data_IF_684510814718
#
_entry.id   IF_684510814718
#
_cell.length_a   1.000
_cell.length_b   1.000
_cell.length_c   1.000
_cell.angle_alpha   90.00
_cell.angle_beta   90.00
_cell.angle_gamma   90.00
#
_symmetry.space_group_name_H-M   'P 1'
#
loop_
_entity.id
_entity.type
_entity.pdbx_description
1 polymer ?
#
# COMPACT_ATOMS: atom_id res chain seq x y z
N UNK A 1 19.79 21.50 -1.16
CA UNK A 1 19.13 20.34 -1.16
C UNK A 1 17.95 20.53 -1.75
N UNK A 2 17.46 19.97 -2.85
CA UNK A 2 16.76 20.91 -4.63
C UNK A 2 15.09 19.16 -3.81
N UNK A 3 14.24 20.08 -3.82
CA UNK A 3 12.72 19.70 -3.62
C UNK A 3 12.46 18.01 -4.38
N UNK A 4 13.25 18.42 -5.37
CA UNK A 4 13.46 16.93 -6.50
C UNK A 4 13.84 15.78 -5.63
N UNK A 5 14.54 15.78 -4.88
CA UNK A 5 15.17 14.64 -4.32
C UNK A 5 14.67 13.67 -3.25
N UNK A 6 13.40 14.16 -2.94
CA UNK A 6 12.53 13.92 -2.22
C UNK A 6 11.12 12.89 -2.31
N UNK A 7 11.33 12.04 -3.83
CA UNK A 7 10.13 11.12 -3.88
C UNK A 7 10.86 10.18 -4.93
N UNK A 8 11.10 8.86 -4.93
CA UNK A 8 11.33 7.93 -5.87
C UNK A 8 10.57 6.83 -5.40
N UNK A 9 9.36 7.35 -5.54
CA UNK A 9 7.98 6.10 -5.38
C UNK A 9 7.82 5.02 -6.07
N UNK A 10 8.29 5.17 -7.57
CA UNK A 10 8.43 3.33 -8.23
C UNK A 10 9.93 2.82 -7.66
N UNK A 11 10.48 3.36 -6.80
CA UNK A 11 11.74 2.81 -6.52
C UNK A 11 10.91 1.70 -4.99
N UNK A 12 10.52 2.37 -4.37
CA UNK A 12 9.58 2.30 -3.32
C UNK A 12 8.80 0.93 -3.71
N UNK A 13 8.05 1.67 -4.64
CA UNK A 13 6.95 0.21 -4.97
C UNK A 13 7.47 -1.15 -5.31
N UNK A 14 8.93 -1.12 -5.80
CA UNK A 14 9.36 -2.15 -6.77
C UNK A 14 10.13 -2.85 -5.07
N UNK A 15 10.82 -2.17 -4.48
CA UNK A 15 11.45 -2.68 -3.58
C UNK A 15 10.51 -3.54 -2.21
N UNK A 16 9.04 -2.87 -2.22
CA UNK A 16 8.07 -3.66 -1.59
C UNK A 16 7.47 -4.44 -2.10
N UNK A 17 7.64 -4.88 -3.20
CA UNK A 17 7.23 -6.05 -3.76
C UNK A 17 8.47 -7.52 -3.86
N UNK A 18 9.48 -7.04 -4.10
CA UNK A 18 10.34 -7.99 -3.67
C UNK A 18 10.76 -8.21 -2.09
N UNK A 19 10.37 -7.13 -1.26
CA UNK A 19 10.35 -7.84 0.08
C UNK A 19 8.99 -8.95 0.45
N UNK A 20 8.21 -8.19 0.05
CA UNK A 20 6.83 -9.63 0.25
C UNK A 20 6.89 -10.92 -1.03
N UNK A 21 7.62 -10.69 -2.16
CA UNK A 21 8.17 -11.75 -2.65
C UNK A 21 8.85 -13.16 -1.95
N UNK A 22 9.69 -11.98 -1.19
CA UNK A 22 10.76 -12.72 -0.53
C UNK A 22 10.30 -13.69 0.74
N UNK A 23 9.39 -12.88 1.42
CA UNK A 23 8.03 -13.60 2.54
C UNK A 23 7.20 -14.15 2.38
N UNK A 24 6.78 -14.02 1.29
CA UNK A 24 5.96 -15.24 0.09
C UNK A 24 6.53 -16.43 0.06
N UNK A 25 7.59 -16.67 -0.44
CA UNK A 25 8.63 -17.82 -0.69
C UNK A 25 8.95 -18.52 0.71
N UNK A 26 9.38 -17.44 1.73
CA UNK A 26 9.57 -18.00 3.02
C UNK A 26 8.34 -19.10 3.51
N UNK A 27 6.91 -18.73 3.21
CA UNK A 27 5.86 -19.21 3.73
C UNK A 27 5.60 -20.29 2.98
N UNK A 28 5.73 -20.45 1.41
CA UNK A 28 6.07 -21.73 0.88
C UNK A 28 6.68 -22.79 1.23
N UNK A 29 7.83 -22.21 1.37
CA UNK A 29 8.60 -23.01 1.67
C UNK A 29 8.57 -24.05 3.35
N UNK A 30 7.70 -23.48 3.77
CA UNK A 30 7.23 -24.34 5.13
C UNK A 30 5.96 -25.00 5.16
N UNK A 31 5.33 -24.33 4.22
CA UNK A 31 3.76 -24.86 3.84
C UNK A 31 3.45 -26.18 3.88
N UNK A 32 2.59 -26.96 4.57
CA UNK A 32 2.07 -28.17 4.73
C UNK A 32 1.22 -28.61 4.30
N UNK A 33 0.45 -29.99 4.37
CA UNK A 33 -0.96 -30.44 3.30
C UNK A 33 -2.06 -30.29 4.30
N UNK A 34 -2.04 -29.42 5.36
CA UNK A 34 -3.40 -29.17 6.04
C UNK A 34 -4.34 -28.11 5.88
N UNK A 35 -3.54 -26.64 5.18
CA UNK A 35 -3.92 -25.75 5.00
C UNK A 35 -4.01 -24.53 3.53
N UNK A 36 -4.51 -24.08 3.00
CA UNK A 36 -4.29 -23.54 1.64
C UNK A 36 -4.26 -21.99 1.75
N UNK A 37 -3.55 -21.50 1.53
CA UNK A 37 -2.94 -19.82 1.15
C UNK A 37 -3.56 -19.07 0.17
N UNK A 38 -4.95 -18.48 0.55
CA UNK A 38 -5.26 -17.51 -0.59
C UNK A 38 -4.68 -15.90 -0.59
N UNK A 39 -4.82 -15.44 -1.70
CA UNK A 39 -4.28 -14.14 -1.31
C UNK A 39 -5.44 -13.33 -2.75
N UNK A 40 -6.35 -12.62 -1.65
CA UNK A 40 -7.18 -11.51 -2.90
C UNK A 40 -6.44 -10.03 -3.32
N UNK A 41 -7.31 -10.04 -3.95
CA UNK A 41 -7.65 -8.37 -4.15
C UNK A 41 -8.52 -7.78 -3.76
N UNK A 42 -8.07 -6.68 -3.00
CA UNK A 42 -9.52 -5.55 -1.95
C UNK A 42 -10.03 -5.34 -3.04
N UNK A 43 -11.52 -5.33 -3.06
CA UNK A 43 -12.71 -4.73 -4.31
C UNK A 43 -13.71 -4.15 -3.04
N UNK A 44 -14.12 -3.32 -3.66
CA UNK A 44 -15.78 -2.43 -3.07
C UNK A 44 -16.88 -3.01 -3.95
N UNK A 45 -16.53 -3.66 -5.18
CA UNK A 45 -17.77 -4.51 -6.04
C UNK A 45 -18.08 -5.56 -5.14
N UNK A 46 -19.29 -5.83 -5.34
CA UNK A 46 -19.94 -7.00 -4.90
C UNK A 46 -19.34 -8.79 -5.91
N UNK A 47 -19.17 -7.78 -6.65
CA UNK A 47 -18.13 -8.97 -7.94
C UNK A 47 -17.36 -9.88 -7.62
N UNK A 48 -17.34 -10.99 -8.60
CA UNK A 48 -15.64 -11.94 -7.41
C UNK A 48 -14.41 -11.24 -8.54
N UNK A 49 -13.29 -10.56 -7.01
CA UNK A 49 -12.02 -9.71 -7.52
C UNK A 49 -11.23 -11.52 -7.53
N UNK A 50 -9.91 -10.51 -8.38
CA UNK A 50 -8.53 -11.53 -8.32
C UNK A 50 -8.00 -12.19 -7.25
N UNK A 51 -7.74 -13.07 -7.28
CA UNK A 51 -6.77 -13.69 -6.31
C UNK A 51 -5.82 -15.02 -6.50
N UNK A 52 -5.00 -15.16 -6.11
CA UNK A 52 -4.19 -16.85 -6.02
C UNK A 52 -3.95 -17.31 -4.64
N UNK A 53 -4.52 -18.88 -4.91
CA UNK A 53 -4.56 -19.47 -3.93
C UNK A 53 -3.17 -20.66 -4.06
N UNK A 54 -2.36 -21.26 -3.09
CA UNK A 54 -1.36 -21.76 -2.73
C UNK A 54 -2.27 -22.97 -2.15
N UNK A 55 -2.14 -24.16 -2.82
CA UNK A 55 -2.27 -25.62 -2.05
C UNK A 55 -1.37 -26.64 -2.24
N UNK A 56 -1.19 -27.42 -0.91
CA UNK A 56 0.10 -28.52 -0.94
C UNK A 56 -1.19 -29.96 -1.58
N UNK A 57 -1.22 -30.79 -2.45
CA UNK A 57 -1.94 -31.44 -3.11
C UNK A 57 -0.39 -32.83 -2.24
N UNK A 58 0.46 -32.87 -2.44
CA UNK A 58 1.09 -33.71 -1.93
C UNK A 58 2.67 -33.34 -0.87
N UNK A 59 3.07 -33.90 -0.59
CA UNK A 59 4.79 -34.00 0.32
C UNK A 59 5.44 -33.35 -0.16
N UNK A 60 6.17 -32.43 -0.23
CA UNK A 60 7.09 -31.23 -0.94
C UNK A 60 6.17 -30.76 -2.18
N UNK A 61 5.28 -30.68 -2.97
CA UNK A 61 4.77 -30.43 -4.43
C UNK A 61 3.68 -29.04 -3.86
N UNK A 62 3.89 -27.87 -4.38
CA UNK A 62 2.98 -26.74 -4.33
C UNK A 62 2.27 -26.79 -5.39
N UNK A 63 1.10 -26.33 -5.32
CA UNK A 63 0.27 -25.94 -6.63
C UNK A 63 -0.37 -24.65 -6.31
N UNK A 64 0.16 -23.71 -7.46
CA UNK A 64 -0.38 -22.61 -7.28
C UNK A 64 -1.43 -21.93 -8.52
N UNK A 65 -2.92 -21.72 -7.86
CA UNK A 65 -3.47 -21.14 -8.93
C UNK A 65 -3.77 -19.91 -8.79
N UNK A 66 -4.45 -19.55 -9.97
CA UNK A 66 -4.64 -17.79 -9.93
C UNK A 66 -6.04 -17.62 -11.15
N UNK A 67 -6.94 -16.38 -10.35
CA UNK A 67 -8.12 -16.41 -10.95
C UNK A 67 -8.46 -16.31 -12.47
N UNK A 68 -9.09 -16.88 -12.94
CA UNK A 68 -9.32 -16.45 -14.90
C UNK A 68 -10.53 -15.65 -14.98
N UNK A 69 -10.84 -15.82 -16.21
CA UNK A 69 -12.31 -15.17 -16.33
C UNK A 69 -13.20 -16.38 -16.64
N UNK A 70 -13.35 -17.11 -16.06
CA UNK A 70 -14.15 -18.49 -15.77
C UNK A 70 -14.46 -18.54 -14.02
N UNK A 71 -13.77 -17.10 -13.52
CA UNK A 71 -14.34 -17.32 -11.55
C UNK A 71 -14.33 -15.66 -11.47
N UNK A 72 -13.63 -14.91 -12.31
CA UNK A 72 -13.57 -13.70 -12.20
C UNK A 72 -14.97 -12.77 -12.48
N UNK A 73 -15.52 -11.68 -11.97
CA UNK A 73 -16.43 -11.10 -11.91
C UNK A 73 -16.54 -10.23 -13.57
N UNK A 74 -17.87 -9.38 -13.69
CA UNK A 74 -17.58 -8.96 -14.80
C UNK A 74 -16.86 -7.86 -15.11
N UNK A 75 -16.29 -6.85 -13.98
CA UNK A 75 -15.44 -5.65 -13.56
C UNK A 75 -14.17 -6.29 -13.46
N UNK A 76 -14.14 -8.11 -13.54
CA UNK A 76 -12.48 -7.88 -12.97
C UNK A 76 -12.07 -8.86 -14.46
N UNK A 77 -12.71 -9.04 -15.39
CA UNK A 77 -12.50 -9.76 -17.21
C UNK A 77 -10.90 -9.32 -17.11
N UNK A 78 -10.35 -10.09 -17.34
CA UNK A 78 -8.98 -10.36 -18.08
C UNK A 78 -8.96 -9.86 -19.20
N UNK A 79 -8.09 -9.03 -20.17
CA UNK A 79 -8.34 -8.60 -21.51
C UNK A 79 -6.92 -9.80 -22.40
N UNK A 80 -7.40 -10.24 -23.81
CA UNK A 80 -6.67 -10.86 -24.23
C UNK A 80 -5.12 -10.46 -23.80
N UNK A 81 -4.62 -9.36 -23.99
CA UNK A 81 -3.27 -9.15 -23.54
C UNK A 81 -2.79 -9.64 -22.01
N UNK A 82 -3.43 -9.53 -21.39
CA UNK A 82 -3.46 -10.09 -19.80
C UNK A 82 -3.36 -11.55 -19.53
N UNK A 83 -4.41 -12.29 -20.63
CA UNK A 83 -4.48 -13.89 -20.62
C UNK A 83 -3.06 -14.11 -21.43
N UNK A 84 -2.35 -13.56 -22.13
CA UNK A 84 -1.15 -13.86 -23.16
C UNK A 84 -0.26 -13.78 -21.93
N UNK A 85 -0.48 -12.71 -21.14
CA UNK A 85 0.91 -12.68 -20.29
C UNK A 85 0.72 -13.73 -18.99
N UNK A 86 0.10 -14.05 -18.78
CA UNK A 86 -0.18 -14.88 -17.52
C UNK A 86 0.22 -16.33 -18.52
N UNK A 87 0.19 -16.90 -19.77
CA UNK A 87 0.58 -18.01 -20.65
C UNK A 87 1.72 -18.29 -20.69
N UNK A 88 2.54 -16.24 -21.20
CA UNK A 88 4.10 -16.19 -21.51
C UNK A 88 4.55 -16.13 -19.74
N UNK A 89 4.24 -15.73 -18.97
CA UNK A 89 4.66 -16.23 -17.56
C UNK A 89 5.10 -17.37 -17.27
N UNK A 90 4.54 -18.48 -17.90
CA UNK A 90 4.80 -20.07 -17.17
C UNK A 90 3.21 -20.44 -16.80
N UNK A 91 2.20 -19.71 -16.60
CA UNK A 91 0.86 -20.39 -16.15
C UNK A 91 -0.05 -20.56 -16.84
N UNK A 92 -0.65 -22.57 -16.61
CA UNK A 92 -1.25 -22.79 -17.58
C UNK A 92 -2.31 -22.52 -17.64
N UNK A 93 -3.27 -22.73 -18.61
CA UNK A 93 -4.16 -21.98 -18.68
C UNK A 93 -6.12 -22.78 -18.25
N UNK A 94 -6.67 -22.18 -17.73
CA UNK A 94 -7.97 -23.30 -17.26
C UNK A 94 -8.22 -23.84 -18.35
N UNK A 95 -8.32 -24.77 -17.54
CA UNK A 95 -9.23 -26.57 -18.56
C UNK A 95 -10.44 -26.74 -17.57
N UNK A 96 -11.57 -26.27 -18.77
CA UNK A 96 -13.08 -26.70 -18.96
C UNK A 96 -13.16 -28.17 -19.08
N UNK A 97 -12.55 -29.21 -19.44
CA UNK A 97 -13.11 -30.36 -19.74
C UNK A 97 -11.69 -31.52 -19.37
N UNK A 98 -12.46 -32.62 -18.82
CA UNK A 98 -11.63 -33.87 -18.36
C UNK A 98 -11.72 -34.02 -16.52
N UNK A 99 -11.21 -35.43 -16.63
CA UNK A 99 -10.58 -35.62 -14.58
C UNK A 99 -10.02 -34.42 -14.04
N UNK A 100 -9.35 -33.44 -14.58
CA UNK A 100 -8.04 -32.46 -13.90
C UNK A 100 -9.05 -30.94 -14.54
N UNK A 101 -10.29 -30.68 -14.59
CA UNK A 101 -10.87 -29.65 -14.09
C UNK A 101 -10.41 -28.49 -13.40
N UNK A 102 -9.60 -27.74 -14.00
CA UNK A 102 -9.19 -26.51 -12.92
C UNK A 102 -9.70 -25.00 -13.90
N UNK A 103 -10.58 -24.46 -12.96
CA UNK A 103 -11.30 -23.06 -13.31
C UNK A 103 -10.40 -21.80 -13.51
N UNK A 104 -9.06 -22.17 -12.82
CA UNK A 104 -7.77 -21.14 -12.99
C UNK A 104 -6.99 -21.20 -13.37
N UNK A 105 -6.09 -20.35 -13.82
CA UNK A 105 -4.87 -20.29 -14.27
C UNK A 105 -3.98 -21.54 -12.80
N UNK A 106 -2.82 -22.24 -13.50
CA UNK A 106 -2.20 -23.12 -12.34
C UNK A 106 -0.65 -23.42 -12.83
N UNK A 107 0.05 -23.37 -11.63
CA UNK A 107 1.04 -23.98 -11.83
C UNK A 107 1.12 -25.19 -11.20
N UNK A 108 2.03 -25.73 -10.96
CA UNK A 108 2.37 -27.18 -9.95
C UNK A 108 3.94 -27.51 -9.72
N UNK A 109 5.03 -27.14 -8.70
CA UNK A 109 6.18 -27.05 -8.51
C UNK A 109 6.45 -27.62 -7.14
N UNK A 110 7.89 -28.26 -7.34
CA UNK A 110 8.60 -28.41 -5.99
C UNK A 110 8.36 -27.47 -5.21
N UNK A 111 8.34 -27.69 -3.65
CA UNK A 111 8.51 -26.72 -2.13
C UNK A 111 9.67 -26.25 -2.53
N UNK A 112 10.87 -26.68 -2.87
CA UNK A 112 12.23 -26.67 -3.04
C UNK A 112 12.30 -25.18 -3.98
N UNK A 113 11.07 -25.05 -4.83
CA UNK A 113 10.93 -24.25 -5.90
C UNK A 113 10.35 -22.64 -5.69
N UNK A 114 10.15 -22.99 -4.05
CA UNK A 114 9.25 -21.57 -3.50
C UNK A 114 9.30 -20.37 -4.04
N UNK A 115 10.66 -19.54 -4.53
CA UNK A 115 11.01 -19.24 -5.09
C UNK A 115 10.13 -18.34 -6.62
N UNK A 116 10.64 -19.46 -7.04
CA UNK A 116 9.90 -19.30 -8.25
C UNK A 116 8.29 -19.03 -8.45
N UNK A 117 7.90 -20.30 -7.64
CA UNK A 117 6.30 -19.86 -7.10
C UNK A 117 5.92 -18.19 -6.47
N UNK A 118 6.72 -18.06 -5.69
CA UNK A 118 6.38 -16.49 -5.42
C UNK A 118 6.62 -15.52 -6.70
N UNK A 119 7.61 -15.51 -7.33
CA UNK A 119 8.15 -14.53 -8.56
C UNK A 119 6.88 -14.48 -9.39
N UNK A 120 6.16 -16.18 -9.84
CA UNK A 120 4.81 -16.23 -10.61
C UNK A 120 3.53 -15.67 -10.02
N UNK A 121 3.54 -15.75 -8.68
CA UNK A 121 2.51 -14.75 -8.22
C UNK A 121 2.32 -13.39 -7.93
N UNK A 122 3.41 -12.74 -7.67
CA UNK A 122 4.04 -11.41 -7.41
C UNK A 122 3.68 -10.68 -8.58
N UNK A 123 3.99 -11.58 -10.19
CA UNK A 123 3.85 -10.72 -11.52
C UNK A 123 2.76 -11.43 -11.84
N UNK A 124 1.87 -12.37 -11.15
CA UNK A 124 0.24 -12.50 -11.50
C UNK A 124 -0.42 -10.67 -11.07
N UNK A 125 -0.36 -11.11 -9.92
CA UNK A 125 -0.71 -9.63 -8.79
C UNK A 125 -0.72 -7.96 -9.43
N UNK A 126 0.81 -8.24 -9.88
CA UNK A 126 1.66 -6.84 -9.98
C UNK A 126 1.35 -6.58 -11.44
N UNK A 127 1.39 -7.11 -12.40
CA UNK A 127 1.63 -7.04 -13.98
C UNK A 127 0.69 -7.70 -14.50
N UNK A 128 -0.41 -8.34 -14.16
CA UNK A 128 -1.39 -8.90 -14.72
C UNK A 128 -2.98 -8.22 -13.95
N UNK A 129 -2.93 -8.59 -12.36
CA UNK A 129 -4.17 -7.81 -11.97
C UNK A 129 -4.05 -6.37 -11.93
N UNK A 130 -2.86 -5.74 -11.99
CA UNK A 130 -2.61 -4.19 -11.49
C UNK A 130 -2.68 -3.89 -10.59
N UNK A 131 -2.17 -4.93 -9.37
CA UNK A 131 -2.27 -4.55 -7.92
C UNK A 131 -0.92 -3.89 -8.06
N UNK A 132 -1.27 -2.44 -7.55
CA UNK A 132 -0.25 -1.46 -7.64
C UNK A 132 0.60 -1.88 -6.18
N UNK A 133 0.71 -2.47 -5.61
CA UNK A 133 1.55 -2.28 -3.70
C UNK A 133 0.51 -3.80 -3.30
N UNK A 134 1.42 -4.80 -2.55
CA UNK A 134 1.37 -5.73 -1.89
C UNK A 134 0.46 -5.25 -0.82
N UNK A 135 -0.19 -4.25 -0.28
CA UNK A 135 -0.59 -4.05 0.98
C UNK A 135 -2.06 -3.96 0.83
N UNK A 136 -2.25 -3.96 -1.19
CA UNK A 136 -3.47 -3.70 -1.41
C UNK A 136 -4.30 -5.08 -1.52
N UNK A 137 -3.60 -6.13 -1.19
CA UNK A 137 -4.41 -7.33 -0.92
C UNK A 137 -4.88 -7.30 0.41
N UNK A 138 -6.07 -8.61 0.28
CA UNK A 138 -7.45 -8.59 1.05
C UNK A 138 -6.42 -9.05 2.60
N UNK A 139 -7.27 -7.94 3.98
CA UNK A 139 -7.01 -8.10 5.11
C UNK A 139 -7.01 -9.49 5.88
N UNK A 140 -8.35 -10.36 5.54
CA UNK A 140 -8.33 -11.33 5.75
C UNK A 140 -7.61 -12.59 5.80
N UNK A 141 -6.56 -12.29 5.13
CA UNK A 141 -5.54 -13.67 4.57
C UNK A 141 -3.39 -13.17 4.75
N UNK A 142 -4.04 -11.68 4.83
CA UNK A 142 -2.37 -11.17 5.33
C UNK A 142 -2.28 -10.73 6.89
N UNK A 143 -3.73 -11.34 7.13
CA UNK A 143 -3.97 -11.19 9.60
C UNK A 143 -3.19 -11.96 9.81
N UNK A 144 -2.72 -12.92 9.54
CA UNK A 144 -1.06 -13.68 10.45
C UNK A 144 -0.02 -12.82 9.83
N UNK A 145 0.09 -12.52 8.92
CA UNK A 145 1.53 -11.97 8.48
C UNK A 145 1.89 -9.88 9.72
N UNK A 146 0.80 -9.41 9.15
CA UNK A 146 1.04 -8.03 9.46
C UNK A 146 -0.19 -7.41 9.59
N UNK A 147 -1.69 -7.55 10.95
CA UNK A 147 -1.96 -6.37 11.26
C UNK A 147 -2.02 -7.04 12.52
N UNK A 148 -1.76 -5.16 13.56
CA UNK A 148 -2.61 -4.85 14.80
C UNK A 148 -3.87 -4.05 13.90
N UNK A 149 -4.61 -4.17 15.46
CA UNK A 149 -6.51 -3.49 15.70
C UNK A 149 -5.86 -2.04 15.39
N UNK A 150 -6.83 -1.31 14.71
CA UNK A 150 -6.70 0.36 14.89
C UNK A 150 -7.64 0.76 15.77
N UNK A 151 -7.46 1.00 16.82
CA UNK A 151 -8.08 2.13 17.72
C UNK A 151 -8.65 3.19 17.60
N UNK A 152 -9.20 3.96 17.94
CA UNK A 152 -9.12 5.27 17.40
C UNK A 152 -8.46 6.21 18.19
N UNK A 153 -7.58 7.18 17.29
CA UNK A 153 -6.43 8.01 17.59
C UNK A 153 -7.60 9.02 19.46
N UNK A 154 -7.03 8.63 19.97
CA UNK A 154 -8.11 9.78 21.26
C UNK A 154 -7.97 11.37 21.13
N UNK A 155 -9.51 11.61 21.13
CA UNK A 155 -9.43 13.08 20.79
C UNK A 155 -8.56 13.73 22.13
N UNK A 156 -8.41 13.31 23.22
CA UNK A 156 -7.60 14.23 24.04
C UNK A 156 -6.16 14.00 24.57
N UNK A 157 -5.46 14.88 24.50
CA UNK A 157 -4.23 14.21 24.82
C UNK A 157 -3.63 13.80 26.56
N UNK A 158 -3.39 12.87 26.81
CA UNK A 158 -2.82 12.47 28.10
C UNK A 158 -1.78 13.37 28.60
N UNK A 159 -1.35 13.27 29.87
CA UNK A 159 -0.35 14.08 30.64
C UNK A 159 0.94 14.09 30.10
N UNK A 160 1.11 12.65 29.85
CA UNK A 160 2.59 11.89 29.15
C UNK A 160 2.70 12.66 27.26
N UNK A 161 1.70 12.77 26.73
CA UNK A 161 1.61 13.26 25.52
C UNK A 161 2.30 14.18 25.13
N UNK A 162 2.10 15.19 25.95
CA UNK A 162 2.36 16.99 26.13
C UNK A 162 4.04 16.78 26.69
N UNK A 163 4.86 15.58 26.96
CA UNK A 163 5.97 15.89 27.51
C UNK A 163 6.99 15.98 26.48
N UNK A 164 7.62 17.40 26.24
CA UNK A 164 8.51 18.31 25.63
C UNK A 164 9.96 17.21 25.61
N UNK A 165 10.25 16.27 24.78
CA UNK A 165 11.66 16.09 24.39
C UNK A 165 12.66 16.42 23.59
N UNK A 166 13.73 17.28 23.58
CA UNK A 166 14.92 17.87 22.71
C UNK A 166 15.41 16.46 22.62
N UNK A 167 15.40 15.96 21.22
CA UNK A 167 15.91 14.74 20.06
C UNK A 167 17.75 15.17 20.38
N UNK A 168 18.68 14.76 20.68
CA UNK A 168 20.25 14.70 20.66
C UNK A 168 20.67 14.56 18.98
N UNK A 169 20.31 14.23 18.23
CA UNK A 169 20.09 13.61 16.77
C UNK A 169 18.96 13.52 16.29
N UNK A 170 19.40 13.13 15.15
CA UNK A 170 18.47 12.56 13.86
C UNK A 170 17.80 10.93 14.36
N UNK A 171 18.39 9.95 14.65
CA UNK A 171 18.41 8.85 15.11
C UNK A 171 17.38 8.73 16.73
N UNK A 172 18.19 9.68 17.54
CA UNK A 172 17.15 10.20 18.64
C UNK A 172 16.02 10.28 18.21
N UNK A 173 15.56 11.07 17.21
CA UNK A 173 14.42 11.64 16.79
C UNK A 173 13.70 10.58 16.04
N UNK A 174 14.43 9.44 15.20
CA UNK A 174 13.61 8.16 14.99
C UNK A 174 13.44 7.16 16.11
N UNK A 175 13.99 7.30 16.45
CA UNK A 175 13.64 6.76 18.51
C UNK A 175 12.13 7.19 18.68
N UNK A 176 12.58 8.10 19.00
CA UNK A 176 11.29 8.98 19.91
C UNK A 176 10.23 8.46 18.78
N UNK A 177 10.10 9.05 17.22
CA UNK A 177 8.86 8.54 16.51
C UNK A 177 8.68 6.91 16.40
N UNK A 178 9.54 6.44 16.26
CA UNK A 178 9.21 4.80 16.16
C UNK A 178 8.56 4.92 17.39
N UNK A 179 9.03 4.42 18.60
CA UNK A 179 8.19 4.25 19.90
C UNK A 179 6.38 5.17 19.94
N UNK A 180 6.74 6.06 18.93
CA UNK A 180 5.38 6.77 19.87
C UNK A 180 4.31 6.33 18.54
N UNK A 181 4.82 6.01 17.32
CA UNK A 181 3.64 5.36 16.33
C UNK A 181 3.65 3.36 16.84
N UNK A 182 4.58 3.19 17.44
CA UNK A 182 4.24 1.78 17.79
C UNK A 182 3.57 1.85 19.40
N UNK A 183 3.39 2.39 19.82
CA UNK A 183 2.11 3.13 21.15
C UNK A 183 1.30 3.21 19.93
N UNK A 184 0.83 4.08 19.21
CA UNK A 184 -0.16 4.36 18.31
C UNK A 184 -0.85 3.00 17.58
N UNK A 185 -0.12 2.00 16.84
CA UNK A 185 -0.53 1.19 15.87
C UNK A 185 -0.14 0.06 16.60
N UNK A 186 0.59 -0.34 17.87
CA UNK A 186 0.32 -1.35 18.52
C UNK A 186 1.75 -2.43 17.60
N UNK A 187 2.78 -2.02 16.32
CA UNK A 187 3.67 -2.63 16.08
C UNK A 187 4.69 -1.36 15.97
N UNK A 188 6.11 -2.26 15.66
CA UNK A 188 7.12 -1.58 14.96
C UNK A 188 6.91 -0.85 13.92
N UNK A 189 7.14 0.62 13.48
CA UNK A 189 7.10 1.07 11.87
C UNK A 189 8.21 0.41 11.48
N UNK A 190 7.98 0.04 9.59
CA UNK A 190 9.11 -0.24 9.14
C UNK A 190 9.37 1.15 8.47
N UNK A 191 10.67 1.54 8.12
CA UNK A 191 11.30 2.67 7.23
C UNK A 191 11.84 2.02 6.50
N UNK A 192 11.73 2.85 5.12
CA UNK A 192 12.18 2.61 3.72
C UNK A 192 13.79 2.92 3.50
N UNK A 193 14.74 2.97 3.14
CA UNK A 193 15.97 3.27 2.31
C UNK A 193 15.54 4.68 2.51
N UNK A 194 14.67 5.54 2.35
CA UNK A 194 14.77 6.78 2.36
C UNK A 194 14.17 7.78 4.23
N UNK A 195 14.27 6.45 4.92
CA UNK A 195 13.84 6.66 6.09
C UNK A 195 12.34 7.16 6.02
N UNK A 196 11.79 7.30 5.51
CA UNK A 196 9.99 7.45 5.22
C UNK A 196 9.12 5.76 6.33
N UNK A 197 8.47 6.41 7.02
CA UNK A 197 7.54 5.77 7.41
C UNK A 197 6.01 5.35 6.93
N UNK A 198 5.63 4.71 6.29
CA UNK A 198 4.20 4.29 5.75
C UNK A 198 3.59 3.75 6.81
N UNK A 199 2.10 4.61 7.33
CA UNK A 199 1.18 4.28 8.30
C UNK A 199 -0.32 4.20 7.06
N UNK A 200 -1.11 3.54 7.71
CA UNK A 200 -2.23 3.53 7.28
C UNK A 200 -3.82 3.84 8.66
N UNK A 201 -4.45 4.65 7.86
CA UNK A 201 -4.85 4.88 9.21
C UNK A 201 -6.34 5.83 8.23
N UNK A 202 -7.72 4.87 9.13
CA UNK A 202 -9.26 4.61 8.24
C UNK A 202 -8.68 4.15 6.47
N UNK A 203 -9.30 4.75 5.72
CA UNK A 203 -9.22 4.99 4.45
C UNK A 203 -7.83 5.22 3.59
N UNK A 204 -7.30 6.43 4.08
CA UNK A 204 -6.03 7.31 3.65
C UNK A 204 -4.62 6.35 4.05
N UNK A 205 -3.79 6.18 3.20
CA UNK A 205 -2.34 5.83 3.26
C UNK A 205 -1.28 7.60 3.72
N UNK A 206 -0.66 7.62 4.98
CA UNK A 206 0.34 8.60 5.34
C UNK A 206 1.53 7.97 5.27
N UNK A 207 3.16 8.90 4.68
CA UNK A 207 3.90 8.92 5.21
C UNK A 207 4.81 9.80 5.86
N UNK A 208 5.57 9.20 6.54
CA UNK A 208 6.68 9.86 7.66
C UNK A 208 7.89 9.96 7.42
N UNK A 209 8.49 11.04 7.27
CA UNK A 209 9.86 11.58 7.04
C UNK A 209 10.58 12.38 8.31
N UNK A 210 11.25 11.98 8.66
CA UNK A 210 12.09 12.67 10.01
C UNK A 210 14.08 13.28 9.22
N UNK A 211 13.18 14.73 8.63
CA UNK A 211 14.26 15.65 8.51
C UNK A 211 15.51 15.20 8.60
N UNK A 212 16.91 15.50 7.27
CA UNK A 212 18.23 14.98 7.72
C UNK A 212 18.82 16.06 9.22
N UNK A 213 18.44 16.74 9.29
CA UNK A 213 18.66 17.55 10.70
C UNK A 213 18.05 17.23 11.59
N UNK A 214 17.35 16.81 11.95
CA UNK A 214 16.10 16.31 12.91
C UNK A 214 15.67 17.24 13.61
N UNK A 215 14.82 18.71 12.79
CA UNK A 215 14.04 19.62 13.01
C UNK A 215 12.99 19.24 12.79
N UNK A 216 12.58 18.56 11.72
CA UNK A 216 11.47 18.19 11.43
C UNK A 216 10.53 16.79 11.20
N UNK A 217 9.44 16.53 11.53
CA UNK A 217 8.86 15.09 10.67
C UNK A 217 7.72 15.60 9.67
N UNK A 218 8.02 15.81 8.48
CA UNK A 218 7.29 16.08 7.76
C UNK A 218 6.07 14.48 7.24
N UNK A 219 5.24 14.99 7.65
CA UNK A 219 3.45 14.01 7.30
C UNK A 219 3.42 14.42 5.64
N UNK A 220 3.18 13.15 5.25
CA UNK A 220 2.79 13.69 3.85
C UNK A 220 1.85 12.16 3.03
N UNK A 221 1.15 12.84 1.63
CA UNK A 221 0.40 12.06 1.63
C UNK A 221 -0.07 12.17 0.01
N UNK A 222 -0.05 11.11 -0.76
CA UNK A 222 -0.52 11.59 -2.45
C UNK A 222 -2.35 11.47 -2.22
N UNK A 223 -2.20 12.27 -2.72
CA UNK A 223 -3.84 12.90 -2.74
C UNK A 223 -5.06 12.32 -4.10
N UNK A 224 -4.20 12.71 -5.44
CA UNK A 224 -4.50 13.08 -6.81
C UNK A 224 -3.08 12.29 -7.63
N UNK A 225 -3.84 11.30 -8.43
CA UNK A 225 -2.73 10.40 -9.23
C UNK A 225 -3.22 10.86 -10.87
N UNK A 226 -2.08 10.76 -11.62
CA UNK A 226 -2.59 11.04 -13.12
C UNK A 226 -2.87 12.19 -13.24
N UNK A 227 -3.10 13.53 -13.01
CA UNK A 227 -3.15 14.90 -13.09
C UNK A 227 -3.05 15.52 -14.67
N UNK A 228 -3.35 15.66 -15.23
CA UNK A 228 -3.81 16.22 -16.88
C UNK A 228 -4.15 17.96 -16.66
N UNK A 229 -3.08 18.69 -17.81
CA UNK A 229 -3.36 19.79 -17.66
C UNK A 229 -2.80 20.84 -16.39
N UNK A 230 -1.74 20.20 -16.02
CA UNK A 230 -0.80 20.96 -15.21
C UNK A 230 -0.80 22.91 -15.07
N UNK A 231 -1.35 23.47 -15.49
CA UNK A 231 -1.59 25.10 -15.40
C UNK A 231 -2.75 25.14 -14.71
N UNK A 232 -3.98 24.31 -15.30
CA UNK A 232 -4.79 24.17 -14.34
C UNK A 232 -5.06 23.50 -12.83
N UNK A 233 -4.40 22.72 -13.08
CA UNK A 233 -3.94 21.79 -11.53
C UNK A 233 -3.48 22.65 -10.63
N UNK A 234 -2.08 23.79 -11.05
CA UNK A 234 -1.74 24.88 -10.36
C UNK A 234 -2.74 26.10 -9.78
N UNK A 235 -3.64 26.30 -10.52
CA UNK A 235 -4.74 27.02 -10.24
C UNK A 235 -5.32 27.09 -8.80
N UNK A 236 -6.18 25.64 -9.30
CA UNK A 236 -7.15 24.82 -8.33
C UNK A 236 -6.12 24.68 -7.11
N UNK A 237 -4.85 24.22 -6.87
CA UNK A 237 -4.02 23.92 -6.14
C UNK A 237 -3.65 25.18 -5.25
N UNK A 238 -3.63 26.62 -5.93
CA UNK A 238 -3.69 27.52 -4.91
C UNK A 238 -4.66 27.86 -4.50
N UNK A 239 -5.90 27.60 -4.91
CA UNK A 239 -7.49 27.75 -4.27
C UNK A 239 -7.40 26.87 -2.72
N UNK A 240 -7.13 26.14 -2.85
CA UNK A 240 -6.92 25.20 -2.34
C UNK A 240 -6.60 25.16 -0.87
N UNK A 241 -5.06 26.16 -1.46
CA UNK A 241 -3.21 26.09 -0.69
C UNK A 241 -4.41 27.76 0.08
N UNK A 242 -4.92 28.70 -0.24
CA UNK A 242 -5.57 29.85 0.54
C UNK A 242 -6.17 29.14 1.72
N UNK A 243 -7.33 28.21 1.27
CA UNK A 243 -8.51 27.66 2.39
C UNK A 243 -7.62 26.83 3.44
N UNK A 244 -6.39 25.77 3.04
CA UNK A 244 -5.93 25.17 3.72
C UNK A 244 -5.19 25.76 5.16
N UNK A 245 -5.52 25.77 6.08
CA UNK A 245 -5.17 26.16 7.42
C UNK A 245 -3.39 25.08 7.80
N UNK A 246 -3.66 24.36 7.43
CA UNK A 246 -2.67 23.32 8.39
C UNK A 246 -1.65 22.93 7.28
N UNK A 247 -2.15 21.98 5.99
CA UNK A 247 -1.33 21.04 5.12
C UNK A 247 -1.02 22.53 3.95
N UNK A 248 -0.21 21.95 3.19
CA UNK A 248 0.36 22.43 1.78
C UNK A 248 -0.16 21.61 0.49
N UNK A 249 -0.59 21.57 -0.05
CA UNK A 249 -0.99 20.78 -1.71
C UNK A 249 0.24 21.13 -2.82
N UNK A 250 0.77 20.30 -3.37
CA UNK A 250 2.06 20.69 -4.13
C UNK A 250 1.62 19.62 -5.23
N UNK A 251 1.78 20.09 -6.59
CA UNK A 251 1.67 19.37 -7.62
C UNK A 251 3.53 18.84 -8.27
N UNK A 252 3.55 17.73 -7.73
CA UNK A 252 5.62 16.91 -8.19
C UNK A 252 5.17 15.75 -9.46
N UNK A 253 5.51 16.40 -10.46
CA UNK A 253 5.31 15.48 -11.72
C UNK A 253 3.98 15.43 -11.66
N UNK A 254 2.91 14.30 -12.18
CA UNK A 254 1.70 14.19 -12.14
C UNK A 254 0.99 13.85 -10.89
N UNK A 255 1.65 13.87 -10.00
CA UNK A 255 0.64 13.35 -8.72
C UNK A 255 0.23 14.91 -7.56
N UNK A 256 -0.67 15.36 -7.24
CA UNK A 256 -0.98 16.03 -6.02
C UNK A 256 -0.40 15.58 -4.99
N UNK A 257 0.48 16.04 -3.79
CA UNK A 257 0.82 15.69 -2.82
C UNK A 257 0.00 16.76 -1.41
N UNK A 258 -0.51 16.13 -0.66
CA UNK A 258 -0.65 16.96 0.44
C UNK A 258 0.58 16.56 1.69
N UNK A 259 0.80 18.02 2.13
CA UNK A 259 2.04 17.77 3.05
C UNK A 259 2.12 18.72 4.18
N UNK A 260 2.64 18.65 5.91
CA UNK A 260 2.28 18.85 6.93
C UNK A 260 3.84 18.77 7.93
N UNK A 261 4.45 20.08 7.72
CA UNK A 261 5.21 20.36 8.45
C UNK A 261 5.36 20.01 10.27
N UNK A 262 5.60 19.31 10.70
CA UNK A 262 5.40 19.42 12.35
C UNK A 262 7.54 19.77 13.00
N UNK A 263 7.11 20.51 13.47
CA UNK A 263 8.56 21.09 14.28
C UNK A 263 8.88 19.96 15.53
N UNK A 264 10.43 19.52 14.97
CA UNK A 264 10.41 18.07 16.11
C UNK A 264 12.12 18.43 17.14
N UNK A 265 12.08 20.09 17.48
CA UNK A 265 13.07 20.22 18.42
C UNK A 265 12.26 21.44 19.37
N UNK A 266 11.85 21.17 20.43
CA UNK A 266 11.61 19.90 20.72
C UNK A 266 10.87 18.95 20.54
N UNK A 267 10.97 17.53 20.29
CA UNK A 267 9.89 16.84 20.03
C UNK A 267 8.33 16.45 21.10
N UNK A 268 7.45 16.64 21.04
CA UNK A 268 5.93 16.59 21.65
C UNK A 268 4.82 15.37 21.00
N UNK A 269 5.13 14.25 21.79
CA UNK A 269 3.88 12.90 20.84
C UNK A 269 2.83 13.84 20.29
N UNK A 270 1.77 14.52 21.26
CA UNK A 270 0.54 15.12 20.71
C UNK A 270 1.11 16.01 19.42
N UNK A 271 1.92 16.55 18.89
CA UNK A 271 1.93 17.75 17.81
C UNK A 271 1.93 16.12 16.72
N UNK A 272 2.82 15.10 16.95
CA UNK A 272 2.88 14.08 15.70
C UNK A 272 0.94 13.29 15.66
N UNK A 273 0.78 13.18 16.83
CA UNK A 273 -0.97 12.61 17.32
C UNK A 273 -1.73 13.53 16.64
N UNK A 274 -1.92 15.07 16.58
CA UNK A 274 -2.32 15.82 15.74
C UNK A 274 -2.12 15.87 14.21
N UNK A 275 -0.50 15.92 13.88
CA UNK A 275 -0.46 16.05 12.77
C UNK A 275 -1.41 14.74 11.68
N UNK A 276 -1.03 13.56 11.98
CA UNK A 276 -1.10 12.16 12.05
C UNK A 276 -3.20 12.35 11.60
N UNK A 277 -4.01 12.95 12.44
CA UNK A 277 -5.38 13.41 12.92
C UNK A 277 -5.14 13.97 11.65
N UNK A 278 -4.76 15.39 11.72
CA UNK A 278 -5.17 16.40 10.39
C UNK A 278 -4.77 15.39 9.26
N UNK A 279 -3.55 15.28 8.91
CA UNK A 279 -3.49 14.93 7.69
C UNK A 279 -4.54 13.39 6.81
N UNK A 280 -4.66 12.59 7.88
CA UNK A 280 -5.87 11.62 7.56
C UNK A 280 -7.39 12.22 7.33
N UNK A 281 -7.41 13.66 8.33
CA UNK A 281 -8.69 13.82 7.50
C UNK A 281 -8.55 14.66 6.61
N UNK A 282 -7.78 15.45 6.17
CA UNK A 282 -7.74 15.91 4.90
C UNK A 282 -7.65 15.40 3.59
N UNK A 283 -7.22 14.09 4.22
CA UNK A 283 -6.76 13.02 2.82
C UNK A 283 -7.87 12.76 2.77
N UNK A 284 -9.01 12.46 3.41
CA UNK A 284 -10.27 11.62 3.74
C UNK A 284 -10.96 12.63 3.00
N UNK A 285 -10.74 13.68 3.28
CA UNK A 285 -12.08 14.68 2.91
C UNK A 285 -11.08 15.24 0.96
N UNK A 286 -10.35 14.66 0.86
CA UNK A 286 -10.63 15.07 -0.65
C UNK A 286 -11.19 14.42 -1.46
N UNK A 287 -11.90 14.93 -2.09
CA UNK A 287 -13.00 13.79 -3.17
C UNK A 287 -12.83 13.88 -4.67
N UNK A 288 -13.92 13.36 -5.09
CA UNK A 288 -13.60 12.58 -6.27
C UNK A 288 -14.04 13.85 -7.23
N UNK A 289 -14.36 15.28 -6.90
CA UNK A 289 -14.82 16.16 -7.27
C UNK A 289 -13.62 17.01 -7.30
N UNK A 290 -12.93 17.10 -6.58
CA UNK A 290 -11.47 17.06 -6.76
C UNK A 290 -10.84 16.96 -7.87
N UNK A 291 -10.95 15.63 -8.11
CA UNK A 291 -9.77 14.60 -8.68
C UNK A 291 -10.63 15.26 -10.26
N UNK A 292 -12.05 15.00 -10.68
CA UNK A 292 -12.42 15.32 -11.33
C UNK A 292 -11.86 17.14 -12.15
N UNK A 293 -11.92 17.69 -11.38
CA UNK A 293 -11.38 19.36 -11.32
C UNK A 293 -9.68 19.34 -12.04
N UNK A 294 -9.28 18.42 -11.27
CA UNK A 294 -7.65 18.08 -11.89
C UNK A 294 -7.47 17.02 -13.02
N UNK A 295 -8.78 16.89 -13.55
CA UNK A 295 -8.64 15.78 -14.52
C UNK A 295 -7.78 14.13 -14.26
N UNK A 296 -7.53 13.55 -13.16
CA UNK A 296 -6.80 13.08 -11.99
C UNK A 296 -7.80 11.68 -11.60
N UNK A 297 -7.12 11.10 -11.01
CA UNK A 297 -8.07 9.98 -10.16
C UNK A 297 -7.28 10.44 -8.68
N UNK A 298 -8.82 9.82 -7.70
CA UNK A 298 -8.29 10.00 -6.30
C UNK A 298 -7.30 8.41 -6.05
N UNK A 299 -7.21 8.10 -4.92
CA UNK A 299 -6.43 6.52 -4.76
C UNK A 299 -7.56 5.86 -4.65
N UNK A 300 -8.49 6.13 -4.37
CA UNK A 300 -9.71 5.19 -4.10
C UNK A 300 -11.35 5.64 -4.78
N UNK A 301 -11.30 5.73 -6.32
CA UNK A 301 -12.22 6.02 -7.06
C UNK A 301 -13.18 5.34 -7.39
N UNK A 302 -14.49 5.34 -6.87
CA UNK A 302 -15.68 4.46 -7.39
C UNK A 302 -15.47 4.91 -8.67
N UNK A 303 -15.68 3.81 -9.58
CA UNK A 303 -15.84 3.52 -11.03
C UNK A 303 -17.57 3.67 -10.84
N UNK A 304 -18.45 5.15 -10.86
CA UNK A 304 -19.83 5.00 -11.33
C UNK A 304 -20.07 4.44 -12.31
N UNK A 305 -20.35 3.67 -12.94
CA UNK A 305 -21.33 3.28 -14.46
C UNK A 305 -22.02 2.20 -14.48
#
# INVERSE_FOLDING_TARGET
MTINEYFDIDRSTTQAWDEFQARLSEVISVMDDSEDLTIGTESESEDPAPFITFRSPALNRVRCEAASNLVLGEDFQLSPEQLSTMEESGWHPPTSDGSGQCSNFWVEDSQEESHRLSELAVGALRDVYGVQHPVFLSPDQLAEVLKPKPEPIPGRFQVHDVVATVPGSQEHLNFLVDRELSEMFGHRPIRDAEGDIAIRVGSTMLFLRVSADGFEILVFATVVHDVSGRSRATEVLNDLNVDARWVKFQLIRDRVFVTLSVPARPFVPAHLHQAVRIMSQVADGIDEELASKLNGRTTFGDEST
#
